data_IF_056669403685
#
_entry.id   IF_056669403685
#
_cell.length_a   1.000
_cell.length_b   1.000
_cell.length_c   1.000
_cell.angle_alpha   90.00
_cell.angle_beta   90.00
_cell.angle_gamma   90.00
#
_symmetry.space_group_name_H-M   'P 1'
#
loop_
_entity.id
_entity.type
_entity.pdbx_description
1 polymer ?
#
# COMPACT_ATOMS: atom_id res chain seq x y z
N UNK A 1 -0.54 -0.24 0.80
CA UNK A 1 -1.37 -0.45 1.55
C UNK A 1 -0.56 -0.67 3.14
N UNK A 2 -0.31 -1.69 3.27
CA UNK A 2 0.73 -1.42 4.86
C UNK A 2 1.30 -0.19 4.80
N UNK A 3 2.15 0.15 3.92
CA UNK A 3 2.68 1.69 4.52
C UNK A 3 1.68 2.63 4.93
N UNK A 4 0.53 2.92 4.46
CA UNK A 4 -0.34 3.42 4.98
C UNK A 4 -0.74 3.15 6.43
N UNK A 5 -0.86 1.72 6.76
CA UNK A 5 -1.60 1.52 7.96
C UNK A 5 -0.16 1.89 9.05
N UNK A 6 1.22 2.10 8.42
CA UNK A 6 2.18 1.72 9.45
C UNK A 6 2.06 3.84 9.63
N UNK A 7 2.16 4.47 8.38
CA UNK A 7 1.65 5.98 9.08
C UNK A 7 0.93 6.38 10.07
N UNK A 8 -0.22 5.64 9.46
CA UNK A 8 -1.50 5.95 10.71
C UNK A 8 -1.24 5.15 11.83
N UNK A 9 -0.53 4.57 12.55
CA UNK A 9 0.07 3.85 13.89
C UNK A 9 -0.93 2.63 13.76
N UNK A 10 -1.33 1.50 12.63
CA UNK A 10 -2.13 0.54 12.61
C UNK A 10 -3.47 0.31 13.09
N UNK A 11 -4.18 1.33 12.70
CA UNK A 11 -5.41 1.52 13.07
C UNK A 11 -5.98 0.39 12.59
N UNK A 12 -7.67 0.27 12.86
CA UNK A 12 -8.30 -0.98 11.69
C UNK A 12 -8.78 -0.22 10.35
N UNK A 13 -9.25 -1.53 9.46
CA UNK A 13 -9.36 -0.58 8.27
C UNK A 13 -10.41 0.15 7.69
N UNK A 14 -11.57 0.19 8.80
CA UNK A 14 -12.31 1.26 8.94
C UNK A 14 -12.02 2.27 9.39
N UNK A 15 -11.01 2.72 10.23
CA UNK A 15 -10.46 4.14 10.61
C UNK A 15 -9.20 4.67 9.41
N UNK A 16 -8.56 3.30 9.19
CA UNK A 16 -7.48 4.13 7.96
C UNK A 16 -7.73 4.37 6.62
N UNK A 17 -9.31 3.74 6.43
CA UNK A 17 -10.24 4.38 4.99
C UNK A 17 -10.41 5.54 5.04
N UNK A 18 -10.83 5.48 6.24
CA UNK A 18 -11.31 7.49 6.88
C UNK A 18 -10.58 8.65 6.21
N UNK A 19 -9.25 8.08 6.68
CA UNK A 19 -8.13 9.40 6.28
C UNK A 19 -8.28 9.06 4.63
N UNK A 20 -8.69 9.79 3.96
CA UNK A 20 -8.76 9.66 2.50
C UNK A 20 -8.27 10.08 1.76
N UNK A 21 -6.93 11.53 2.30
CA UNK A 21 -5.94 11.60 1.88
C UNK A 21 -4.59 10.33 2.28
N UNK A 22 -4.34 9.97 2.85
CA UNK A 22 -3.37 8.69 2.86
C UNK A 22 -4.56 7.63 2.71
N UNK A 23 -5.46 6.73 1.98
CA UNK A 23 -5.89 6.23 1.31
C UNK A 23 -5.79 6.53 0.52
N UNK A 24 -6.49 7.43 -0.08
CA UNK A 24 -5.65 7.94 -1.60
C UNK A 24 -4.70 7.76 -2.38
N UNK A 25 -3.55 8.18 -1.29
CA UNK A 25 -2.24 8.13 -2.02
C UNK A 25 -1.79 6.46 -1.67
N UNK A 26 -1.61 5.75 -1.17
CA UNK A 26 -1.93 4.20 -0.97
C UNK A 26 -2.27 3.62 -2.25
N UNK A 27 -3.78 3.97 -2.41
CA UNK A 27 -4.58 3.46 -3.69
C UNK A 27 -3.73 3.84 -5.00
N UNK A 28 -3.42 4.94 -5.15
CA UNK A 28 -2.54 5.85 -6.08
C UNK A 28 -1.23 5.01 -6.72
N UNK A 29 -0.19 4.77 -5.27
CA UNK A 29 0.86 4.16 -5.51
C UNK A 29 0.82 2.70 -5.51
N UNK A 30 -0.47 2.02 -5.02
CA UNK A 30 -0.83 0.69 -5.52
C UNK A 30 -1.23 0.29 -7.37
N UNK A 31 -2.01 1.29 -7.36
CA UNK A 31 -2.29 1.96 -8.88
C UNK A 31 -0.88 1.68 -9.82
N UNK A 32 -0.11 2.53 -9.71
CA UNK A 32 1.13 2.87 -10.13
C UNK A 32 1.97 1.40 -10.49
N UNK A 33 2.17 0.88 -9.18
CA UNK A 33 2.77 -0.53 -9.42
C UNK A 33 1.77 -1.32 -10.36
N UNK A 34 0.62 -1.53 -9.81
CA UNK A 34 -0.17 -2.37 -11.17
C UNK A 34 0.43 -1.84 -12.50
N UNK A 35 0.66 -0.92 -12.49
CA UNK A 35 0.98 -0.43 -14.06
C UNK A 35 1.99 -0.34 -14.97
N UNK A 36 2.92 -1.59 -13.97
CA UNK A 36 3.95 -1.28 -14.50
C UNK A 36 4.11 -2.06 -15.34
N UNK A 37 5.12 -1.81 -16.71
CA UNK A 37 5.32 -2.82 -17.91
C UNK A 37 5.21 -4.24 -17.87
N UNK A 38 5.76 -4.99 -16.50
CA UNK A 38 5.85 -6.53 -17.01
C UNK A 38 4.66 -6.53 -15.90
N UNK A 39 3.73 -6.26 -15.85
CA UNK A 39 2.37 -6.95 -15.65
C UNK A 39 1.07 -6.71 -16.79
N UNK A 40 1.91 -6.11 -17.59
CA UNK A 40 0.98 -6.07 -19.35
C UNK A 40 -0.78 -5.40 -18.54
N UNK A 41 -1.09 -5.82 -19.46
CA UNK A 41 -3.24 -5.78 -19.75
C UNK A 41 -3.65 -6.62 -18.26
N UNK A 42 -2.94 -7.60 -17.59
CA UNK A 42 -3.72 -7.79 -16.11
C UNK A 42 -3.25 -7.11 -15.19
N UNK A 43 -1.86 -6.61 -15.11
CA UNK A 43 -2.01 -5.22 -14.24
C UNK A 43 -2.77 -3.97 -14.66
N UNK A 44 -3.05 -3.37 -15.78
CA UNK A 44 -3.99 -2.07 -15.79
C UNK A 44 -5.23 -2.57 -15.60
N UNK A 45 -5.95 -3.87 -15.63
CA UNK A 45 -7.15 -4.33 -15.15
C UNK A 45 -7.67 -4.65 -13.92
N UNK A 46 -6.50 -5.21 -13.49
CA UNK A 46 -6.43 -4.94 -11.76
C UNK A 46 -6.31 -3.39 -11.32
N UNK A 47 -5.88 -2.73 -11.87
CA UNK A 47 -5.57 -1.50 -11.29
C UNK A 47 -6.91 -0.31 -11.67
N UNK A 48 -7.72 -0.66 -12.15
CA UNK A 48 -9.15 -0.64 -12.54
C UNK A 48 -9.77 -0.97 -11.53
N UNK A 49 -9.93 -2.45 -11.63
CA UNK A 49 -10.75 -3.35 -10.47
C UNK A 49 -10.50 -3.05 -9.15
N UNK A 50 -9.21 -2.70 -8.74
CA UNK A 50 -8.88 -2.48 -7.37
C UNK A 50 -8.80 -1.05 -6.88
N UNK A 51 -9.11 -0.08 -7.23
CA UNK A 51 -9.85 1.22 -6.75
C UNK A 51 -9.34 1.38 -5.34
N UNK A 52 -9.57 2.96 -5.04
CA UNK A 52 -9.85 3.09 -3.16
C UNK A 52 -11.31 2.27 -2.82
N UNK A 53 -11.84 2.41 -2.93
CA UNK A 53 -13.43 1.20 -2.24
C UNK A 53 -13.12 0.14 -2.67
N UNK A 54 -12.73 -0.21 -3.89
CA UNK A 54 -12.80 -1.59 -3.94
C UNK A 54 -11.79 -2.46 -2.96
N UNK A 55 -10.86 -1.58 -2.95
CA UNK A 55 -9.34 -1.72 -2.14
C UNK A 55 -9.24 -2.11 -0.26
N UNK A 56 -10.52 -1.11 -0.18
CA UNK A 56 -10.85 -1.07 1.24
C UNK A 56 -11.89 -1.65 1.53
N UNK A 57 -13.05 -2.36 0.46
CA UNK A 57 -13.98 -3.78 0.97
C UNK A 57 -13.06 -4.57 0.99
N UNK A 58 -12.17 -5.10 0.07
CA UNK A 58 -11.28 -6.56 0.39
C UNK A 58 -10.64 -6.00 1.56
N UNK A 59 -9.83 -5.53 2.38
CA UNK A 59 -9.46 -5.64 3.74
C UNK A 59 -10.29 -5.02 4.73
N UNK A 60 -11.68 -4.72 4.20
CA UNK A 60 -12.51 -4.36 5.44
C UNK A 60 -13.18 -6.10 5.49
N UNK A 61 -13.24 -6.88 4.10
CA UNK A 61 -13.61 -8.20 4.54
C UNK A 61 -12.93 -8.98 4.92
N UNK A 62 -12.06 -9.34 4.65
CA UNK A 62 -10.80 -9.69 5.69
C UNK A 62 -10.91 -9.78 7.41
N UNK A 63 -10.62 -8.25 7.44
CA UNK A 63 -11.04 -8.46 9.35
C UNK A 63 -12.19 -9.01 9.46
N UNK A 64 -13.13 -8.73 8.99
CA UNK A 64 -14.14 -9.35 9.72
C UNK A 64 -14.18 -10.65 9.87
N UNK A 65 -13.95 -11.19 8.71
CA UNK A 65 -13.98 -12.97 8.35
C UNK A 65 -12.46 -13.22 8.83
N UNK A 66 -11.78 -12.50 9.73
CA UNK A 66 -11.03 -13.68 10.81
C UNK A 66 -11.15 -12.99 12.26
N UNK A 67 -12.33 -12.51 12.83
CA UNK A 67 -12.12 -12.51 13.46
C UNK A 67 -12.93 -14.25 14.26
N UNK A 68 -12.28 -14.11 16.01
CA UNK A 68 -11.68 -12.97 16.72
C UNK A 68 -10.30 -12.59 16.42
N UNK A 69 -9.70 -12.89 15.50
CA UNK A 69 -8.19 -12.72 15.15
C UNK A 69 -8.30 -11.12 15.26
N UNK A 70 -7.11 -10.51 15.55
CA UNK A 70 -6.80 -8.65 15.76
C UNK A 70 -5.87 -8.71 14.42
N UNK A 71 -6.71 -8.42 12.91
CA UNK A 71 -6.16 -8.47 11.32
C UNK A 71 -5.21 -7.37 11.69
N UNK A 72 -5.25 -6.45 12.32
CA UNK A 72 -4.26 -5.01 12.13
C UNK A 72 -2.92 -5.44 13.10
N UNK A 73 -3.06 -6.18 13.94
CA UNK A 73 -2.22 -6.18 15.25
C UNK A 73 -1.18 -7.94 14.45
N UNK A 74 -1.75 -8.53 13.29
CA UNK A 74 -1.05 -9.88 12.57
C UNK A 74 -0.32 -8.60 11.60
N UNK A 75 -0.79 -7.92 10.61
CA UNK A 75 -0.16 -6.82 9.66
C UNK A 75 0.68 -6.27 10.13
N UNK A 76 0.95 -5.73 11.59
CA UNK A 76 2.15 -5.11 12.14
C UNK A 76 3.15 -5.96 12.38
N UNK A 77 2.51 -7.19 12.95
CA UNK A 77 3.99 -7.92 13.58
C UNK A 77 4.55 -8.24 12.20
N UNK A 78 3.47 -8.86 11.17
CA UNK A 78 4.59 -9.20 9.89
C UNK A 78 4.87 -8.16 9.05
N UNK A 79 4.26 -7.39 8.27
CA UNK A 79 4.32 -6.44 7.44
C UNK A 79 4.84 -4.93 8.04
N UNK A 80 4.80 -4.63 9.26
CA UNK A 80 5.23 -3.68 10.10
C UNK A 80 6.73 -3.79 10.54
N UNK A 81 7.15 -5.77 10.95
CA UNK A 81 8.25 -6.17 11.51
C UNK A 81 9.14 -7.32 10.41
N UNK A 82 8.27 -8.60 10.76
CA UNK A 82 9.07 -9.63 9.90
C UNK A 82 9.61 -9.17 8.67
N UNK A 83 8.63 -9.00 7.63
CA UNK A 83 8.51 -8.35 6.12
C UNK A 83 9.02 -6.98 5.90
N UNK A 84 8.86 -6.23 6.54
CA UNK A 84 8.95 -5.08 6.46
C UNK A 84 10.25 -4.77 5.63
N UNK A 85 11.26 -4.71 5.69
CA UNK A 85 12.20 -4.24 4.98
C UNK A 85 12.28 -4.94 3.86
N UNK A 86 11.86 -5.85 3.55
CA UNK A 86 11.29 -6.98 2.06
C UNK A 86 10.40 -6.02 1.24
N UNK A 87 9.44 -5.54 2.07
CA UNK A 87 8.34 -4.62 1.74
C UNK A 87 9.31 -3.36 1.19
N UNK A 88 9.55 -3.00 2.04
CA UNK A 88 9.78 -1.29 1.45
C UNK A 88 10.81 -1.80 0.23
N UNK A 89 12.51 -2.47 0.10
CA UNK A 89 12.76 -2.78 -0.66
C UNK A 89 12.56 -2.85 -1.98
N UNK A 90 11.34 -3.75 -2.12
CA UNK A 90 9.99 -4.09 -3.17
C UNK A 90 9.34 -2.75 -3.63
N UNK A 91 9.19 -1.63 -2.85
CA UNK A 91 8.82 -1.05 -3.37
C UNK A 91 9.65 0.52 -4.09
N UNK A 92 11.10 0.34 -3.69
CA UNK A 92 12.12 1.14 -3.98
C UNK A 92 12.63 0.32 -5.37
N UNK A 93 12.68 -0.55 -5.80
CA UNK A 93 12.54 -2.04 -6.96
C UNK A 93 11.99 -1.13 -7.74
N UNK A 94 10.53 -1.19 -7.63
CA UNK A 94 9.27 -1.03 -9.06
C UNK A 94 9.71 0.96 -9.15
N UNK A 95 10.25 1.50 -7.81
CA UNK A 95 10.16 2.91 -8.22
C UNK A 95 11.25 3.15 -9.21
N UNK A 96 12.49 2.32 -9.38
CA UNK A 96 13.41 2.05 -9.91
C UNK A 96 13.26 1.37 -11.17
N UNK A 97 12.87 0.86 -11.25
CA UNK A 97 12.42 -0.16 -12.53
C UNK A 97 11.40 1.36 -13.68
N UNK A 98 10.87 1.69 -13.34
CA UNK A 98 9.73 2.54 -13.89
C UNK A 98 10.53 4.08 -13.73
N UNK A 99 11.80 4.62 -13.51
CA UNK A 99 12.42 5.36 -13.62
C UNK A 99 13.45 5.20 -14.85
N UNK A 100 13.81 3.71 -14.79
CA UNK A 100 14.42 3.25 -16.17
C UNK A 100 13.75 3.28 -16.97
N UNK A 101 11.85 3.19 -16.99
CA UNK A 101 11.33 3.55 -18.28
C UNK A 101 10.80 4.87 -18.62
N UNK A 102 11.58 5.82 -17.98
CA UNK A 102 11.14 7.07 -17.81
C UNK A 102 9.38 7.29 -17.58
N UNK A 103 9.01 6.96 -16.49
CA UNK A 103 7.48 6.91 -16.13
C UNK A 103 7.49 7.39 -14.51
N UNK A 104 6.91 8.43 -14.32
CA UNK A 104 7.17 8.90 -12.75
C UNK A 104 6.07 8.19 -12.28
N UNK A 105 6.63 8.11 -10.75
CA UNK A 105 5.54 7.51 -10.08
C UNK A 105 5.34 7.91 -8.63
N UNK A 106 4.73 9.54 -8.89
CA UNK A 106 4.86 10.55 -8.06
C UNK A 106 3.93 10.04 -6.62
N UNK A 107 2.86 9.15 -6.87
CA UNK A 107 1.91 8.59 -5.72
C UNK A 107 2.98 8.02 -4.49
N UNK A 108 3.92 6.73 -5.24
CA UNK A 108 4.79 5.66 -4.58
C UNK A 108 5.84 6.85 -3.83
N UNK A 109 6.32 7.39 -4.70
CA UNK A 109 7.08 8.39 -4.24
C UNK A 109 6.79 9.53 -3.12
N UNK A 110 6.23 9.84 -3.37
CA UNK A 110 5.47 10.13 -1.91
C UNK A 110 5.23 9.58 -0.61
N UNK A 111 4.35 8.52 -1.02
CA UNK A 111 4.48 7.62 -0.07
C UNK A 111 5.40 6.97 0.43
N UNK A 112 6.54 6.61 -0.41
CA UNK A 112 7.69 6.21 0.07
C UNK A 112 8.52 7.47 1.17
N UNK A 113 8.73 8.46 0.46
CA UNK A 113 9.23 10.05 1.71
C UNK A 113 8.55 10.26 2.80
N UNK A 114 7.15 10.02 2.97
CA UNK A 114 6.42 10.19 4.63
C UNK A 114 6.90 8.85 5.10
N UNK A 115 7.17 7.60 4.66
CA UNK A 115 7.51 6.59 5.73
C UNK A 115 8.78 6.75 5.97
N UNK A 116 10.24 6.99 5.50
CA UNK A 116 11.28 7.75 5.35
C UNK A 116 11.00 8.29 6.90
N UNK A 117 10.06 9.53 6.39
CA UNK A 117 10.10 10.59 7.32
C UNK A 117 9.57 10.19 8.55
N UNK A 118 8.39 9.68 8.81
CA UNK A 118 8.30 8.60 9.79
C UNK A 118 9.20 7.53 10.88
N UNK A 119 9.87 7.15 10.01
CA UNK A 119 10.91 6.11 10.58
C UNK A 119 12.02 6.79 11.32
N UNK A 120 12.21 8.51 10.44
CA UNK A 120 13.48 8.91 11.27
C UNK A 120 12.92 9.52 12.85
N UNK A 121 11.78 9.87 13.22
CA UNK A 121 10.93 10.36 14.31
C UNK A 121 11.40 9.55 15.49
#
# INVERSE_FOLDING_TARGET
VYAAAELAVWPDFTALVQDEELWNLACRAQAEIMTLPRYGQAGEHMAKAMGPRETARTHQAIEADVLPLDYQAFDRFHHGGKVRAQDVETMYDCLAERRSGGHPMPALRTLLSRLEAHAAV
#
